data_IF_440893225720
#
_entry.id   IF_440893225720
#
_cell.length_a   1.000
_cell.length_b   1.000
_cell.length_c   1.000
_cell.angle_alpha   90.00
_cell.angle_beta   90.00
_cell.angle_gamma   90.00
#
_symmetry.space_group_name_H-M   'P 1'
#
loop_
_entity.id
_entity.type
_entity.pdbx_description
1 polymer ?
#
# COMPACT_ATOMS: atom_id res chain seq x y z
N UNK A 1 45.38 0.05 -11.57
CA UNK A 1 45.26 1.51 -11.24
C UNK A 1 43.87 1.28 -11.75
N UNK A 2 42.83 0.79 -11.10
CA UNK A 2 41.19 0.66 -11.76
C UNK A 2 41.12 2.12 -11.52
N UNK A 3 40.85 3.13 -12.10
CA UNK A 3 40.12 4.63 -12.47
C UNK A 3 38.28 3.81 -11.75
N UNK A 4 38.25 4.28 -10.72
CA UNK A 4 36.86 4.19 -10.21
C UNK A 4 35.95 5.23 -11.24
N UNK A 5 35.18 4.85 -11.97
CA UNK A 5 34.21 5.09 -12.66
C UNK A 5 33.39 6.67 -11.58
N UNK A 6 33.36 7.65 -11.35
CA UNK A 6 32.99 8.79 -10.82
C UNK A 6 31.96 8.98 -11.77
N UNK A 7 30.37 7.83 -11.46
CA UNK A 7 28.93 8.17 -11.82
C UNK A 7 28.68 9.58 -11.57
N UNK A 8 28.42 10.32 -12.15
CA UNK A 8 28.08 12.18 -12.25
C UNK A 8 26.49 11.54 -11.12
N UNK A 9 26.72 12.23 -10.09
CA UNK A 9 25.57 12.55 -9.62
C UNK A 9 24.88 13.94 -9.65
N UNK A 10 23.36 13.48 -9.96
CA UNK A 10 22.89 14.42 -10.42
C UNK A 10 22.28 15.09 -9.02
N UNK A 11 21.68 16.21 -9.04
CA UNK A 11 20.60 16.48 -7.54
C UNK A 11 19.14 17.17 -7.74
N UNK A 12 18.44 16.55 -7.38
CA UNK A 12 16.63 16.43 -7.72
C UNK A 12 15.95 17.14 -6.66
N UNK A 13 15.56 17.71 -7.06
CA UNK A 13 14.25 18.81 -5.63
C UNK A 13 13.28 18.15 -5.79
N UNK A 14 13.32 17.16 -4.75
CA UNK A 14 11.86 16.56 -4.64
C UNK A 14 11.05 17.37 -3.55
N UNK A 15 9.49 17.88 -4.22
CA UNK A 15 8.95 18.73 -3.65
C UNK A 15 7.76 17.80 -3.02
N UNK A 16 7.02 18.05 -1.88
CA UNK A 16 6.56 17.08 -0.54
C UNK A 16 4.92 17.93 -0.54
N UNK A 17 3.76 17.62 -0.27
CA UNK A 17 2.66 18.11 0.20
C UNK A 17 1.94 17.43 1.00
N UNK A 18 1.13 18.35 2.10
CA UNK A 18 0.25 17.58 2.84
C UNK A 18 1.20 16.51 3.83
N UNK A 19 0.17 15.34 3.75
CA UNK A 19 0.98 14.39 4.88
C UNK A 19 2.46 14.20 4.71
N UNK A 20 2.56 13.94 3.49
CA UNK A 20 4.25 13.92 3.07
C UNK A 20 5.45 15.23 3.85
N UNK A 21 4.51 16.58 3.49
CA UNK A 21 5.38 17.46 4.33
C UNK A 21 5.62 17.34 5.50
N UNK A 22 4.36 16.62 6.53
CA UNK A 22 4.11 16.97 7.62
C UNK A 22 4.97 15.98 8.23
N UNK A 23 5.56 14.81 7.58
CA UNK A 23 5.78 13.67 8.12
C UNK A 23 7.43 13.93 7.74
N UNK A 24 7.81 14.60 6.92
CA UNK A 24 9.23 15.02 6.48
C UNK A 24 9.69 16.21 7.05
N UNK A 25 9.00 16.74 8.01
CA UNK A 25 9.01 18.25 8.34
C UNK A 25 9.67 18.84 7.91
N UNK A 26 9.73 18.58 5.95
CA UNK A 26 9.66 19.61 5.25
C UNK A 26 9.13 19.65 3.87
N UNK A 27 8.81 20.60 3.31
CA UNK A 27 8.54 21.00 2.15
C UNK A 27 9.02 20.72 0.72
N UNK A 28 10.21 20.45 1.04
CA UNK A 28 11.53 20.19 0.31
C UNK A 28 12.15 19.22 0.52
N UNK A 29 13.07 18.40 -0.51
CA UNK A 29 14.27 17.45 0.17
C UNK A 29 15.05 17.37 -1.24
N UNK A 30 16.15 17.68 -0.86
CA UNK A 30 17.42 17.41 -2.17
C UNK A 30 17.67 15.84 -1.75
N UNK A 31 17.47 15.26 -3.22
CA UNK A 31 17.80 14.00 -3.63
C UNK A 31 18.83 13.98 -4.52
N UNK A 32 20.02 12.99 -4.03
CA UNK A 32 21.28 12.90 -4.72
C UNK A 32 21.05 11.80 -5.55
N UNK A 33 21.04 11.69 -6.84
CA UNK A 33 20.73 9.90 -7.64
C UNK A 33 21.77 9.97 -8.87
N UNK A 34 21.99 8.88 -9.24
CA UNK A 34 23.09 8.42 -10.76
C UNK A 34 22.30 9.26 -11.52
N UNK A 35 23.07 10.24 -12.56
CA UNK A 35 22.62 10.45 -13.74
C UNK A 35 22.11 9.27 -14.69
N UNK A 36 20.91 10.21 -15.02
CA UNK A 36 19.38 8.93 -16.34
C UNK A 36 18.86 8.29 -15.18
N UNK A 37 18.75 8.48 -13.59
CA UNK A 37 17.74 7.87 -12.87
C UNK A 37 16.27 8.27 -13.28
N UNK A 38 15.55 7.40 -12.93
CA UNK A 38 14.05 7.44 -12.97
C UNK A 38 13.43 8.12 -11.86
N UNK A 39 12.10 8.44 -12.36
CA UNK A 39 11.02 8.97 -10.99
C UNK A 39 10.94 8.16 -9.99
N UNK A 40 11.04 6.19 -10.54
CA UNK A 40 10.60 5.06 -9.56
C UNK A 40 12.03 5.12 -8.80
N UNK A 41 13.48 5.30 -9.31
CA UNK A 41 14.52 4.80 -8.84
C UNK A 41 14.77 6.07 -7.59
N UNK A 42 14.05 7.39 -7.58
CA UNK A 42 14.10 8.35 -7.12
C UNK A 42 12.88 7.70 -5.79
N UNK A 43 11.46 7.40 -6.10
CA UNK A 43 10.90 6.96 -4.89
C UNK A 43 11.51 5.48 -3.78
N UNK A 44 12.36 4.70 -4.52
CA UNK A 44 12.59 3.89 -4.10
C UNK A 44 13.57 4.48 -3.16
N UNK A 45 14.93 5.51 -3.59
CA UNK A 45 15.54 5.46 -2.33
C UNK A 45 15.20 6.45 -1.21
N UNK A 46 13.69 7.29 -1.60
CA UNK A 46 13.17 8.06 -0.51
C UNK A 46 11.98 6.67 -0.14
N UNK A 47 11.93 5.66 -0.02
CA UNK A 47 11.59 4.41 0.24
C UNK A 47 12.44 3.75 1.48
N UNK A 48 13.85 3.80 0.71
CA UNK A 48 14.86 2.76 1.47
C UNK A 48 15.38 3.73 2.72
N UNK A 49 14.87 4.86 2.90
CA UNK A 49 15.38 5.43 4.10
C UNK A 49 14.74 7.03 4.65
N UNK A 50 14.59 6.96 5.61
CA UNK A 50 14.16 8.60 5.95
C UNK A 50 12.81 8.44 6.50
N UNK A 51 11.91 9.59 6.78
CA UNK A 51 10.79 9.29 7.42
C UNK A 51 9.52 9.06 6.63
N UNK A 52 10.00 9.35 5.28
CA UNK A 52 8.88 8.49 4.07
C UNK A 52 8.77 7.68 3.86
N UNK A 53 9.88 6.57 4.35
CA UNK A 53 9.83 5.30 3.74
C UNK A 53 8.54 4.27 3.47
N UNK A 54 8.18 4.15 4.80
CA UNK A 54 7.27 3.30 4.46
C UNK A 54 5.51 3.93 4.29
N UNK A 55 5.55 5.44 4.24
CA UNK A 55 4.42 6.09 3.23
C UNK A 55 4.36 5.91 2.40
N UNK A 56 5.42 6.02 1.19
CA UNK A 56 5.63 6.26 -0.26
C UNK A 56 5.28 5.16 -0.72
N UNK A 57 5.94 3.97 -0.19
CA UNK A 57 5.15 2.96 -0.52
C UNK A 57 3.74 2.51 -0.22
N UNK A 58 2.98 2.98 0.42
CA UNK A 58 1.73 2.89 1.32
C UNK A 58 0.98 3.96 0.30
N UNK A 59 0.94 5.08 -0.15
CA UNK A 59 0.38 5.99 -0.18
C UNK A 59 -0.25 6.08 -2.49
N UNK A 60 -0.94 6.20 -2.81
CA UNK A 60 -0.82 6.58 -4.47
C UNK A 60 -0.84 7.79 -4.34
N UNK A 61 1.04 8.07 -4.48
CA UNK A 61 1.58 9.28 -4.71
C UNK A 61 1.30 9.76 -6.44
N UNK A 62 0.85 10.92 -6.67
CA UNK A 62 0.73 11.34 -8.18
C UNK A 62 2.36 12.05 -8.10
N UNK A 63 2.88 11.82 -9.14
CA UNK A 63 3.96 12.24 -9.44
C UNK A 63 4.08 13.13 -10.40
N UNK A 64 5.02 14.25 -10.91
CA UNK A 64 4.95 15.44 -11.60
C UNK A 64 6.48 15.95 -11.74
N UNK A 65 6.70 15.96 -12.53
CA UNK A 65 8.18 16.40 -13.22
C UNK A 65 8.05 17.76 -13.51
N UNK A 66 8.90 18.55 -13.02
CA UNK A 66 8.62 20.20 -13.73
C UNK A 66 7.18 20.65 -14.23
N UNK A 67 6.22 20.26 -13.07
CA UNK A 67 4.56 20.40 -13.46
C UNK A 67 3.95 19.59 -13.79
N UNK A 68 4.45 18.64 -14.80
CA UNK A 68 3.42 18.28 -16.01
C UNK A 68 3.61 16.54 -14.99
N UNK A 69 2.70 15.89 -15.63
CA UNK A 69 2.35 14.64 -14.70
C UNK A 69 3.26 13.32 -15.21
N UNK A 70 3.94 12.95 -14.45
CA UNK A 70 4.99 12.00 -14.77
C UNK A 70 4.61 10.01 -14.24
N UNK A 71 5.13 9.08 -15.30
CA UNK A 71 5.14 8.12 -14.42
C UNK A 71 6.58 7.44 -13.89
N UNK A 72 6.69 5.77 -13.30
CA UNK A 72 7.72 5.80 -12.81
C UNK A 72 8.89 5.69 -13.75
N UNK A 73 8.75 5.57 -14.98
CA UNK A 73 9.86 4.89 -16.39
C UNK A 73 10.09 6.69 -16.86
N UNK A 74 9.69 7.78 -16.18
CA UNK A 74 10.26 9.26 -16.28
C UNK A 74 11.64 9.16 -15.81
N UNK A 75 12.22 9.81 -16.72
CA UNK A 75 13.85 9.89 -16.60
C UNK A 75 13.69 11.35 -16.22
N UNK A 76 14.90 11.40 -15.07
CA UNK A 76 14.75 12.72 -14.28
C UNK A 76 16.42 13.43 -14.70
N UNK A 77 16.28 14.70 -14.95
CA UNK A 77 17.44 15.42 -15.14
C UNK A 77 17.97 16.40 -14.61
N UNK A 78 19.10 16.55 -13.94
CA UNK A 78 20.19 17.49 -13.17
C UNK A 78 18.96 18.90 -13.20
N UNK A 79 18.73 18.97 -12.09
CA UNK A 79 17.92 20.80 -11.32
C UNK A 79 16.65 20.21 -11.47
N UNK A 80 15.88 18.73 -12.48
CA UNK A 80 14.50 18.69 -12.40
C UNK A 80 13.65 18.68 -10.83
N UNK A 81 12.43 19.48 -10.96
CA UNK A 81 11.84 19.31 -9.54
C UNK A 81 10.70 18.35 -9.80
N UNK A 82 10.62 17.16 -8.64
CA UNK A 82 9.58 16.14 -8.66
C UNK A 82 8.54 16.36 -7.87
N UNK A 83 7.58 16.81 -7.91
CA UNK A 83 6.71 16.54 -7.03
C UNK A 83 5.94 15.58 -6.51
N UNK A 84 5.70 15.44 -5.60
CA UNK A 84 5.08 14.18 -4.78
C UNK A 84 3.92 14.74 -4.33
N UNK A 85 2.91 14.33 -5.17
CA UNK A 85 1.15 14.73 -4.72
C UNK A 85 0.48 13.39 -4.33
N UNK A 86 0.39 13.88 -2.63
CA UNK A 86 0.00 12.92 -2.40
C UNK A 86 -2.27 13.12 -2.28
N UNK A 87 -3.09 12.10 -2.45
CA UNK A 87 -4.13 12.44 -2.60
C UNK A 87 -4.83 13.97 -1.64
N UNK A 88 -5.45 14.66 -2.48
CA UNK A 88 -5.63 16.05 -2.09
C UNK A 88 -7.58 15.37 -0.80
N UNK A 89 -7.46 16.47 -0.04
CA UNK A 89 -8.40 16.01 0.90
C UNK A 89 -9.57 17.10 -0.01
N UNK A 90 -10.63 16.06 0.15
CA UNK A 90 -11.93 16.38 -1.07
C UNK A 90 -12.35 16.05 -2.41
N UNK A 91 -11.12 15.31 -2.92
CA UNK A 91 -10.92 14.65 -3.93
C UNK A 91 -11.52 12.92 -3.59
N UNK A 92 -10.74 12.26 -4.81
CA UNK A 92 -11.24 10.42 -4.57
C UNK A 92 -10.70 9.95 -3.25
N UNK A 93 -11.14 9.06 -2.43
CA UNK A 93 -11.03 8.43 -1.13
C UNK A 93 -9.99 7.92 -1.58
N UNK A 94 -9.12 8.15 -0.64
CA UNK A 94 -7.72 7.26 -0.40
C UNK A 94 -7.88 5.81 -0.47
N UNK A 95 -7.76 5.27 -1.46
CA UNK A 95 -7.08 3.74 -1.45
C UNK A 95 -6.07 2.99 -1.90
N UNK A 96 -5.17 2.35 -0.86
CA UNK A 96 -4.07 1.54 -1.09
C UNK A 96 -4.04 0.07 -1.13
N UNK A 97 -3.59 -0.99 -1.48
CA UNK A 97 -3.27 -2.13 -1.65
C UNK A 97 -2.33 -3.05 -1.81
N UNK A 98 -1.66 -3.76 -1.25
CA UNK A 98 -0.84 -5.04 -1.34
C UNK A 98 -1.09 -5.91 -1.28
N UNK A 99 -0.08 -7.29 -2.11
CA UNK A 99 0.07 -8.14 -1.91
C UNK A 99 1.44 -8.40 -1.14
N UNK A 100 1.65 -9.14 -0.32
CA UNK A 100 3.35 -9.10 0.46
C UNK A 100 3.57 -10.66 0.62
N UNK A 101 5.22 -10.43 0.94
CA UNK A 101 5.45 -11.88 1.43
C UNK A 101 6.02 -11.14 2.86
N UNK A 102 5.57 -11.98 4.08
CA UNK A 102 6.21 -11.82 5.53
C UNK A 102 4.51 -11.34 6.28
N UNK A 103 5.35 -10.56 7.48
CA UNK A 103 4.03 -10.45 8.35
C UNK A 103 3.54 -9.16 7.84
N UNK A 104 2.49 -8.90 8.23
CA UNK A 104 1.46 -7.30 8.46
C UNK A 104 1.66 -7.04 9.57
N UNK A 105 1.32 -5.42 9.64
CA UNK A 105 1.56 -4.88 10.99
C UNK A 105 0.25 -4.09 11.05
N UNK A 106 -0.58 -4.89 12.05
CA UNK A 106 -1.78 -3.83 12.33
C UNK A 106 -2.09 -2.35 12.63
N UNK A 107 -0.64 -1.97 12.74
CA UNK A 107 -0.13 -0.35 13.53
C UNK A 107 0.07 0.41 12.48
N UNK A 108 0.87 -0.28 11.23
CA UNK A 108 1.17 0.50 9.88
C UNK A 108 0.14 0.89 8.94
N UNK A 109 -1.31 -0.18 8.73
CA UNK A 109 -2.40 -0.29 8.06
C UNK A 109 -3.17 1.03 8.48
N UNK A 110 -3.32 1.02 10.33
CA UNK A 110 -4.33 2.21 11.02
C UNK A 110 -3.89 3.33 10.98
N UNK A 111 -2.68 3.59 10.91
CA UNK A 111 -1.68 4.81 10.75
C UNK A 111 -1.83 5.20 9.14
N UNK A 112 -1.93 4.74 8.14
CA UNK A 112 -1.86 4.86 6.83
C UNK A 112 -3.42 5.51 6.35
N UNK A 113 -4.59 5.02 7.24
CA UNK A 113 -6.04 5.04 7.07
C UNK A 113 -6.44 6.49 8.01
N UNK A 114 -4.99 7.04 8.45
CA UNK A 114 -5.36 8.14 9.75
C UNK A 114 -6.14 9.55 8.22
N UNK A 115 -6.96 10.36 9.10
CA UNK A 115 -7.77 11.47 8.10
C UNK A 115 -7.97 12.78 9.17
N UNK A 116 -7.78 13.67 8.87
CA UNK A 116 -8.28 14.52 9.63
C UNK A 116 -9.67 14.95 9.60
N UNK A 117 -10.47 14.51 8.86
CA UNK A 117 -12.04 14.42 9.01
C UNK A 117 -12.73 12.74 9.39
N UNK A 118 -11.60 11.85 10.17
CA UNK A 118 -11.83 10.70 10.21
C UNK A 118 -12.04 11.07 11.74
N UNK A 119 -13.85 10.38 12.22
CA UNK A 119 -13.87 10.28 13.65
C UNK A 119 -14.17 8.92 13.90
N UNK A 120 -13.98 7.36 12.71
CA UNK A 120 -14.13 6.61 13.07
C UNK A 120 -12.44 5.75 11.94
N UNK A 121 -11.62 4.58 13.08
CA UNK A 121 -10.84 3.85 12.38
C UNK A 121 -11.34 2.58 12.89
N UNK A 122 -11.75 1.29 11.66
CA UNK A 122 -12.07 0.29 12.16
C UNK A 122 -10.94 -0.34 11.19
N UNK A 123 -10.48 -1.48 11.89
CA UNK A 123 -9.67 -2.12 11.32
C UNK A 123 -9.72 -4.00 11.36
N UNK A 124 -10.07 -4.46 10.25
CA UNK A 124 -10.49 -6.06 10.44
C UNK A 124 -8.78 -6.59 10.10
N UNK A 125 -8.60 -7.62 10.68
CA UNK A 125 -6.98 -8.55 10.93
C UNK A 125 -7.74 -10.20 11.10
N UNK A 126 -7.81 -10.53 9.77
CA UNK A 126 -8.25 -12.41 9.57
C UNK A 126 -6.58 -13.09 9.58
N UNK A 127 -7.02 -13.73 10.43
CA UNK A 127 -5.96 -14.34 11.17
C UNK A 127 -5.72 -16.04 10.89
N UNK A 128 -4.76 -16.71 10.79
CA UNK A 128 -4.73 -18.29 10.29
C UNK A 128 -5.25 -18.87 11.88
N UNK A 129 -6.16 -20.09 12.00
CA UNK A 129 -6.81 -20.58 13.13
C UNK A 129 -6.52 -21.80 12.43
N UNK A 130 -6.55 -23.05 13.77
CA UNK A 130 -6.81 -24.70 13.71
C UNK A 130 -6.31 -25.05 13.31
N UNK A 131 -5.22 -24.65 12.05
CA UNK A 131 -4.31 -25.85 10.88
C UNK A 131 -2.94 -24.71 11.96
N UNK A 132 -1.75 -25.68 11.72
CA UNK A 132 -0.32 -25.30 11.76
C UNK A 132 0.00 -23.99 10.44
N UNK A 133 -0.43 -24.01 9.46
CA UNK A 133 -0.56 -22.73 8.79
C UNK A 133 -1.11 -22.71 7.13
N UNK A 134 -0.72 -21.59 6.84
CA UNK A 134 -1.95 -21.14 5.65
C UNK A 134 -1.17 -21.11 4.79
N UNK A 135 -1.17 -21.85 3.64
CA UNK A 135 -0.34 -21.26 2.76
C UNK A 135 -1.33 -20.68 1.61
N UNK A 136 -0.59 -19.81 1.30
CA UNK A 136 -1.55 -18.53 -0.08
C UNK A 136 -0.56 -18.21 -1.19
N UNK A 137 -1.49 -18.42 -2.41
CA UNK A 137 -1.26 -18.74 -3.56
C UNK A 137 -2.19 -17.27 -4.14
N UNK A 138 -1.50 -16.61 -5.05
CA UNK A 138 -1.82 -15.51 -5.52
C UNK A 138 -1.71 -15.15 -7.47
N UNK A 139 -2.51 -15.09 -8.45
CA UNK A 139 -2.23 -14.59 -9.68
C UNK A 139 -2.52 -13.15 -9.49
N UNK A 140 -0.66 -12.59 -9.07
CA UNK A 140 -0.33 -11.30 -7.88
C UNK A 140 -0.71 -10.43 -9.24
N UNK A 141 -0.47 -10.23 -10.58
CA UNK A 141 -1.36 -8.89 -11.01
C UNK A 141 -2.56 -8.62 -10.98
N UNK A 142 -3.63 -10.12 -11.54
CA UNK A 142 -5.15 -10.01 -11.56
C UNK A 142 -5.26 -9.12 -9.85
N UNK A 143 -5.02 -10.36 -8.98
CA UNK A 143 -5.02 -10.08 -7.80
C UNK A 143 -5.06 -8.43 -7.23
N UNK A 144 -3.61 -8.17 -7.48
CA UNK A 144 -3.78 -6.40 -7.23
C UNK A 144 -4.85 -5.52 -7.32
N UNK A 145 -4.93 -5.92 -8.91
CA UNK A 145 -6.01 -4.82 -10.09
C UNK A 145 -7.50 -5.22 -8.90
N UNK A 146 -7.83 -6.50 -8.65
CA UNK A 146 -8.91 -6.54 -8.05
C UNK A 146 -9.17 -5.97 -6.73
N UNK A 147 -7.80 -6.31 -6.13
CA UNK A 147 -7.71 -5.20 -4.66
C UNK A 147 -7.57 -4.02 -4.47
N UNK A 148 -7.40 -3.18 -5.43
CA UNK A 148 -7.81 -1.52 -5.75
C UNK A 148 -8.96 -1.50 -6.09
N UNK A 149 -9.57 -2.47 -7.33
CA UNK A 149 -11.14 -1.75 -7.71
C UNK A 149 -11.77 -2.25 -6.44
N UNK A 150 -12.29 -3.25 -5.61
CA UNK A 150 -12.53 -3.33 -4.32
C UNK A 150 -12.52 -2.46 -3.75
N UNK A 151 -11.39 -2.07 -3.39
CA UNK A 151 -11.08 -0.92 -1.80
C UNK A 151 -11.54 0.70 -3.08
N UNK A 152 -11.35 1.16 -3.98
CA UNK A 152 -11.82 1.98 -4.64
C UNK A 152 -13.60 1.88 -4.31
N UNK A 153 -14.46 0.91 -5.06
CA UNK A 153 -15.76 0.65 -4.73
C UNK A 153 -15.87 0.88 -3.07
N UNK A 154 -15.66 0.04 -2.28
CA UNK A 154 -15.93 0.15 -1.31
C UNK A 154 -15.94 1.64 -0.72
N UNK A 155 -14.96 2.30 -1.02
CA UNK A 155 -14.65 3.50 -0.28
C UNK A 155 -15.69 4.77 -1.24
N UNK A 156 -15.91 4.82 -2.22
CA UNK A 156 -16.94 4.99 -2.82
C UNK A 156 -18.47 4.85 -2.55
N UNK A 157 -18.61 4.10 -2.30
CA UNK A 157 -20.03 3.34 -1.74
C UNK A 157 -20.13 3.82 -0.41
N UNK A 158 -19.53 4.08 -0.01
CA UNK A 158 -19.60 3.79 2.03
C UNK A 158 -19.15 5.18 2.59
N UNK A 159 -18.81 6.14 1.60
CA UNK A 159 -18.03 7.70 1.83
C UNK A 159 -16.80 7.03 2.97
N UNK A 160 -16.11 6.44 2.75
CA UNK A 160 -14.78 6.69 3.18
C UNK A 160 -13.78 7.44 3.06
N UNK A 161 -13.53 7.92 4.54
CA UNK A 161 -12.38 9.05 3.75
C UNK A 161 -10.69 8.16 3.38
N UNK A 162 -10.38 6.81 3.88
CA UNK A 162 -9.53 6.00 3.88
C UNK A 162 -9.85 4.67 3.64
N UNK A 163 -9.23 3.54 2.79
CA UNK A 163 -8.99 2.68 3.10
C UNK A 163 -7.87 1.95 2.62
N UNK A 164 -7.28 0.76 3.25
CA UNK A 164 -6.17 0.08 2.81
C UNK A 164 -6.48 -1.40 3.14
N UNK A 165 -5.56 -2.28 2.12
CA UNK A 165 -6.32 -3.89 2.17
C UNK A 165 -4.61 -4.63 1.91
N UNK A 166 -3.99 -4.80 2.70
CA UNK A 166 -3.24 -5.88 2.81
C UNK A 166 -3.19 -7.36 2.83
N UNK A 167 -2.83 -8.32 1.59
CA UNK A 167 -3.09 -9.40 1.80
C UNK A 167 -1.68 -10.13 1.62
N UNK A 168 -1.59 -11.34 2.18
CA UNK A 168 -0.21 -12.26 2.21
C UNK A 168 -0.16 -13.07 1.28
N UNK A 169 1.03 -13.58 0.71
CA UNK A 169 1.26 -14.56 0.33
C UNK A 169 2.31 -15.48 0.47
N UNK A 170 2.21 -16.82 0.35
CA UNK A 170 3.04 -17.68 0.89
C UNK A 170 2.70 -18.26 2.27
N UNK A 171 3.21 -18.72 2.91
CA UNK A 171 3.43 -18.88 4.43
C UNK A 171 2.60 -18.57 5.18
N UNK A 172 1.64 -18.45 6.05
CA UNK A 172 0.98 -18.05 7.08
C UNK A 172 1.00 -18.71 8.18
N UNK A 173 1.94 -18.71 9.03
CA UNK A 173 1.79 -19.60 10.58
C UNK A 173 0.07 -19.09 11.43
N UNK A 174 -0.12 -20.34 12.38
CA UNK A 174 -0.78 -19.99 13.22
C UNK A 174 -0.81 -19.17 13.91
N UNK A 175 -2.10 -18.33 14.39
CA UNK A 175 -2.14 -16.94 14.90
C UNK A 175 -1.30 -15.76 14.26
N UNK A 176 -0.61 -16.18 12.86
CA UNK A 176 -0.45 -14.49 12.28
C UNK A 176 -1.48 -14.20 11.41
N UNK A 177 -1.75 -12.60 10.78
CA UNK A 177 -2.90 -12.20 10.17
C UNK A 177 -2.30 -13.19 8.77
N UNK A 178 -3.24 -12.91 7.65
CA UNK A 178 -3.12 -13.16 6.27
C UNK A 178 -3.99 -12.19 5.42
N UNK A 179 -4.94 -10.91 6.09
CA UNK A 179 -5.27 -10.20 5.85
C UNK A 179 -5.71 -9.29 6.67
N UNK A 180 -5.27 -7.67 6.59
CA UNK A 180 -5.59 -6.47 6.90
C UNK A 180 -6.46 -5.94 5.75
N UNK A 181 -8.12 -5.02 6.66
CA UNK A 181 -8.60 -4.25 5.89
C UNK A 181 -8.49 -3.05 7.15
N UNK A 182 -7.95 -1.95 6.64
CA UNK A 182 -8.46 -0.94 7.37
C UNK A 182 -8.77 0.38 6.46
N UNK A 183 -10.14 0.82 7.41
CA UNK A 183 -10.55 1.86 6.78
C UNK A 183 -11.02 3.24 7.68
N UNK A 184 -10.87 4.19 7.62
CA UNK A 184 -11.21 5.34 8.12
C UNK A 184 -12.62 6.29 7.32
N UNK A 185 -13.58 6.62 8.17
CA UNK A 185 -14.64 7.43 7.73
C UNK A 185 -15.21 8.77 8.80
N UNK A 186 -15.91 9.66 8.30
CA UNK A 186 -16.31 10.47 9.43
C UNK A 186 -17.10 9.87 10.62
N UNK A 187 -17.74 8.82 10.57
CA UNK A 187 -18.47 8.05 11.54
C UNK A 187 -18.53 6.62 11.51
N UNK A 188 -18.60 6.46 12.42
CA UNK A 188 -18.42 4.60 12.81
C UNK A 188 -19.08 3.49 12.31
N UNK A 189 -20.61 3.89 11.43
CA UNK A 189 -21.33 2.93 10.99
C UNK A 189 -20.86 3.18 9.47
N UNK A 190 -20.19 3.71 8.56
CA UNK A 190 -19.99 3.89 7.60
C UNK A 190 -18.31 3.44 7.67
N UNK A 191 -17.99 3.44 8.81
CA UNK A 191 -16.45 2.52 9.12
C UNK A 191 -17.20 1.35 9.17
N UNK A 192 -17.56 0.58 9.56
CA UNK A 192 -17.75 -0.62 9.94
C UNK A 192 -18.31 -1.39 8.82
N UNK A 193 -19.31 -0.72 8.09
CA UNK A 193 -20.09 -0.82 6.73
C UNK A 193 -19.15 -1.54 5.71
N UNK A 194 -17.96 -0.34 5.49
CA UNK A 194 -17.06 -0.57 4.39
C UNK A 194 -15.90 -1.17 4.64
N UNK A 195 -15.54 -1.74 6.13
CA UNK A 195 -14.73 -2.51 5.83
C UNK A 195 -15.36 -4.52 6.09
N UNK A 196 -16.69 -4.15 6.37
CA UNK A 196 -17.15 -5.29 6.38
C UNK A 196 -17.46 -6.02 4.63
N UNK A 197 -17.66 -5.08 4.08
CA UNK A 197 -18.04 -4.87 2.36
C UNK A 197 -16.84 -5.26 1.71
N UNK A 198 -15.38 -4.89 2.16
CA UNK A 198 -13.99 -4.70 1.54
C UNK A 198 -14.03 -6.23 1.72
N UNK A 199 -13.95 -7.00 3.34
CA UNK A 199 -13.33 -8.02 3.45
C UNK A 199 -14.15 -9.26 2.68
N UNK A 200 -15.58 -9.08 2.78
CA UNK A 200 -16.60 -10.33 1.99
C UNK A 200 -15.82 -10.10 0.42
N UNK A 201 -15.94 -8.95 0.18
CA UNK A 201 -15.39 -9.21 -1.62
C UNK A 201 -14.01 -9.63 -1.78
N UNK A 202 -12.96 -9.17 -0.94
CA UNK A 202 -11.82 -10.15 -1.11
C UNK A 202 -11.41 -11.37 -1.44
N UNK A 203 -12.56 -11.78 -0.59
CA UNK A 203 -13.02 -13.46 0.27
C UNK A 203 -13.55 -13.90 -1.34
N UNK A 204 -14.17 -12.96 -1.67
CA UNK A 204 -15.17 -13.69 -3.05
C UNK A 204 -14.54 -13.46 -4.29
N UNK A 205 -13.73 -12.59 -4.43
CA UNK A 205 -13.53 -11.48 -5.83
C UNK A 205 -12.02 -12.22 -6.09
N UNK A 206 -11.09 -11.54 -5.21
CA UNK A 206 -9.64 -12.08 -5.53
C UNK A 206 -9.31 -12.70 -5.65
N UNK A 207 -8.31 -13.52 -6.70
CA UNK A 207 -7.45 -14.22 -7.33
C UNK A 207 -6.75 -14.98 -6.48
N UNK A 208 -6.89 -15.13 -4.98
CA UNK A 208 -6.21 -15.61 -3.83
C UNK A 208 -6.65 -17.08 -3.62
N UNK A 209 -5.89 -18.23 -3.41
CA UNK A 209 -6.06 -19.53 -3.13
C UNK A 209 -5.82 -19.76 -1.46
N UNK A 210 -5.97 -20.66 -1.22
CA UNK A 210 -5.10 -21.29 0.23
C UNK A 210 -5.18 -22.77 0.68
N UNK A 211 -4.25 -23.21 0.62
CA UNK A 211 -3.92 -24.43 1.17
C UNK A 211 -3.53 -24.59 2.76
N UNK A 212 -4.70 -25.16 3.09
CA UNK A 212 -4.36 -25.95 4.89
C UNK A 212 -3.19 -26.72 5.15
N UNK A 213 -2.57 -26.00 6.14
CA UNK A 213 -1.14 -27.20 6.45
C UNK A 213 -1.69 -27.78 7.62
N UNK A 214 -1.92 -29.16 7.78
CA UNK A 214 -2.21 -29.77 9.68
C UNK A 214 -0.66 -29.70 10.01
N UNK A 215 -0.79 -29.99 11.08
CA UNK A 215 -0.02 -30.30 11.99
C UNK A 215 0.62 -31.36 11.47
N UNK A 216 0.30 -32.50 11.32
CA UNK A 216 1.24 -33.75 10.40
C UNK A 216 1.63 -33.16 9.23
N UNK A 217 1.39 -32.15 8.98
CA UNK A 217 2.15 -31.86 7.52
C UNK A 217 1.31 -32.27 6.10
N UNK A 218 0.19 -32.77 6.50
CA UNK A 218 -1.06 -32.87 5.01
C UNK A 218 -1.16 -31.90 4.52
N UNK A 219 -1.34 -31.39 3.16
CA UNK A 219 -1.60 -30.43 2.92
C UNK A 219 -2.90 -30.40 2.04
N UNK A 220 -4.04 -29.61 2.12
CA UNK A 220 -5.43 -29.82 1.35
C UNK A 220 -5.56 -28.39 1.30
N UNK A 221 -6.17 -28.77 0.35
CA UNK A 221 -7.16 -26.93 -0.81
C UNK A 221 -8.21 -26.52 0.09
N UNK A 222 -8.08 -25.31 0.46
CA UNK A 222 -9.67 -25.05 1.22
C UNK A 222 -10.70 -23.73 0.44
N UNK A 223 -11.80 -24.82 -0.12
CA UNK A 223 -12.21 -24.06 -0.87
C UNK A 223 -13.30 -22.57 -0.37
N UNK A 224 -13.51 -22.05 -1.18
CA UNK A 224 -13.26 -20.40 -0.85
C UNK A 224 -15.35 -20.31 -0.49
N UNK A 225 -15.02 -19.40 0.51
CA UNK A 225 -16.66 -19.48 1.11
C UNK A 225 -17.79 -18.96 0.50
N UNK A 226 -18.47 -19.95 0.42
CA UNK A 226 -19.42 -19.67 -0.91
C UNK A 226 -20.01 -18.63 -0.08
N UNK A 227 -20.78 -17.27 -0.77
CA UNK A 227 -21.67 -16.15 -0.45
C UNK A 227 -22.90 -16.99 0.35
N UNK A 228 -23.40 -16.64 2.02
CA UNK A 228 -24.27 -16.72 2.62
C UNK A 228 -25.37 -15.68 2.24
#
# INVERSE_FOLDING_TARGET
MAVADSLDAMHVQVRLFAMLRERAGSSRIELELPDGATVGDALAKLAAGGPLGGLIELLPVRMAVNRDYASADTVLGPDDELALIPPVSGGAPYAATRLREGPLAIEELARAVGHDEAGAIVVFCGVTREVASLDYEAYSEMAEEQLARIAQECAERHGLAAIAIDHRVGSVPLGEPSVIVAVSAAHREEAFAGAREAIDRVKEQAAIWKRAIERDGTAQWVDGVAPR
#
